data_IF_515064056444
#
_entry.id   IF_515064056444
#
_cell.length_a   1.000
_cell.length_b   1.000
_cell.length_c   1.000
_cell.angle_alpha   90.00
_cell.angle_beta   90.00
_cell.angle_gamma   90.00
#
_symmetry.space_group_name_H-M   'P 1'
#
loop_
_entity.id
_entity.type
_entity.pdbx_description
1 polymer ?
#
# COMPACT_ATOMS: atom_id res chain seq x y z
N UNK A 1 9.03 9.18 -9.52
CA UNK A 1 7.72 9.04 -8.69
C UNK A 1 7.50 9.01 -7.29
N UNK A 2 6.52 9.31 -6.94
CA UNK A 2 6.65 8.73 -5.33
C UNK A 2 6.75 7.71 -4.54
N UNK A 3 6.29 6.64 -5.28
CA UNK A 3 6.82 5.25 -4.73
C UNK A 3 8.71 5.57 -5.21
N UNK A 4 9.09 6.01 -5.68
CA UNK A 4 10.50 5.81 -5.89
C UNK A 4 11.45 6.72 -4.93
N UNK A 5 10.87 7.79 -4.78
CA UNK A 5 11.07 9.28 -3.67
C UNK A 5 10.97 8.49 -2.47
N UNK A 6 9.66 7.71 -1.85
CA UNK A 6 9.50 6.86 -1.28
C UNK A 6 11.03 5.97 -0.45
N UNK A 7 11.18 5.35 -1.58
CA UNK A 7 12.03 3.70 -1.55
C UNK A 7 13.52 4.40 -1.23
N UNK A 8 13.84 5.68 -1.81
CA UNK A 8 14.91 6.28 -1.44
C UNK A 8 14.95 6.69 0.39
N UNK A 9 13.99 7.33 0.62
CA UNK A 9 13.85 8.32 1.76
C UNK A 9 14.08 7.69 3.07
N UNK A 10 12.93 6.34 2.79
CA UNK A 10 12.93 5.22 3.92
C UNK A 10 14.41 4.74 4.42
N UNK A 11 14.69 4.80 3.59
CA UNK A 11 16.19 4.20 3.81
C UNK A 11 17.21 4.73 4.81
N UNK A 12 16.79 6.31 4.86
CA UNK A 12 18.06 6.87 5.65
C UNK A 12 17.10 7.14 7.38
N UNK A 13 16.32 6.18 7.04
CA UNK A 13 15.84 6.06 8.78
C UNK A 13 16.10 4.78 9.78
N UNK A 14 17.20 3.96 8.81
CA UNK A 14 17.66 2.65 9.27
C UNK A 14 18.82 2.80 9.12
N UNK A 15 19.78 2.39 10.06
CA UNK A 15 21.33 2.10 10.16
C UNK A 15 21.89 1.12 8.76
N UNK A 16 23.34 1.65 8.46
CA UNK A 16 23.67 0.80 7.78
C UNK A 16 23.72 -1.22 7.60
N UNK A 17 23.35 -1.15 8.82
CA UNK A 17 23.74 -3.03 8.88
C UNK A 17 21.88 -3.25 8.79
N UNK A 18 21.26 -2.75 8.98
CA UNK A 18 19.41 -2.68 8.43
C UNK A 18 19.46 -2.00 7.20
N UNK A 19 20.21 -1.18 6.80
CA UNK A 19 20.07 -1.01 4.90
C UNK A 19 20.37 -2.54 4.40
N UNK A 20 21.66 -2.97 4.60
CA UNK A 20 22.78 -3.36 4.10
C UNK A 20 21.49 -5.27 4.12
N UNK A 21 21.24 -5.14 5.11
CA UNK A 21 20.03 -6.76 5.14
C UNK A 21 18.64 -6.88 4.85
N UNK A 22 18.40 -5.40 4.63
CA UNK A 22 17.26 -4.78 4.19
C UNK A 22 16.22 -5.33 4.71
N UNK A 23 16.44 -4.89 6.13
CA UNK A 23 15.23 -4.82 7.33
C UNK A 23 16.21 -4.99 8.89
N UNK A 24 14.86 -5.41 9.85
CA UNK A 24 15.68 -5.43 11.17
C UNK A 24 14.87 -7.06 11.98
N UNK A 25 16.13 -7.53 12.81
CA UNK A 25 15.68 -8.85 13.18
C UNK A 25 15.95 -8.27 14.39
N UNK A 26 14.13 -8.43 15.36
CA UNK A 26 13.65 -7.92 16.45
C UNK A 26 13.29 -9.10 17.54
N UNK A 27 13.33 -9.13 18.72
CA UNK A 27 12.51 -9.85 19.13
C UNK A 27 10.72 -9.74 19.96
N UNK A 28 10.02 -10.35 19.46
CA UNK A 28 8.62 -10.00 19.24
C UNK A 28 8.44 -10.25 20.88
N UNK A 29 6.69 -9.62 21.10
CA UNK A 29 6.35 -9.45 22.43
C UNK A 29 6.41 -11.28 22.88
N UNK A 30 6.40 -12.39 22.18
CA UNK A 30 6.11 -13.88 22.66
C UNK A 30 7.81 -14.02 23.04
N UNK A 31 8.75 -13.50 22.49
CA UNK A 31 10.52 -14.00 22.82
C UNK A 31 10.83 -14.66 21.33
N UNK A 32 10.00 -14.76 20.41
CA UNK A 32 10.34 -15.41 19.17
C UNK A 32 11.12 -14.00 18.00
N UNK A 33 12.82 -14.28 18.16
CA UNK A 33 13.03 -13.74 16.47
C UNK A 33 12.46 -13.21 15.65
N UNK A 34 12.51 -12.49 15.06
CA UNK A 34 11.41 -12.07 13.95
C UNK A 34 11.96 -11.29 13.32
N UNK A 35 11.87 -11.25 11.72
CA UNK A 35 12.65 -10.21 10.90
C UNK A 35 12.03 -9.63 10.41
N UNK A 36 11.86 -8.26 10.43
CA UNK A 36 11.08 -7.27 9.38
C UNK A 36 11.64 -6.20 8.46
N UNK A 37 10.94 -6.50 7.49
CA UNK A 37 11.73 -6.11 6.31
C UNK A 37 11.61 -4.55 6.40
N UNK A 38 12.21 -3.57 5.60
CA UNK A 38 11.90 -2.40 5.66
C UNK A 38 10.37 -1.91 4.95
N UNK A 39 10.40 -0.50 5.94
CA UNK A 39 8.58 -0.34 5.33
C UNK A 39 9.05 0.01 4.20
N UNK A 40 7.65 -0.48 3.48
CA UNK A 40 7.05 -0.29 1.95
C UNK A 40 5.65 0.98 1.94
N UNK A 41 5.39 1.35 0.74
CA UNK A 41 4.57 2.26 0.75
C UNK A 41 3.40 1.57 -0.37
N UNK A 42 2.13 1.10 -0.25
CA UNK A 42 1.46 0.46 -1.07
C UNK A 42 0.30 1.84 -1.04
N UNK A 43 0.25 1.90 -2.36
CA UNK A 43 -1.49 2.72 -2.54
C UNK A 43 -1.92 1.85 -3.56
N UNK A 44 -3.12 2.32 -2.96
CA UNK A 44 -4.59 1.91 -3.76
C UNK A 44 -5.46 3.06 -3.97
N UNK A 45 -5.53 2.86 -5.31
CA UNK A 45 -6.33 4.29 -6.11
C UNK A 45 -7.92 3.08 -6.82
N UNK A 46 -8.93 4.17 -7.56
CA UNK A 46 -9.89 4.03 -8.17
C UNK A 46 -9.93 4.92 -8.92
N UNK A 47 -9.82 4.31 -10.40
CA UNK A 47 -10.16 5.13 -11.37
C UNK A 47 -11.69 6.04 -11.28
N UNK A 48 -11.52 7.27 -11.94
CA UNK A 48 -13.43 7.74 -11.84
C UNK A 48 -13.27 8.52 -13.46
N UNK A 49 -14.27 8.04 -14.20
CA UNK A 49 -14.04 8.30 -15.41
C UNK A 49 -14.95 9.36 -15.75
N UNK A 50 -15.51 10.04 -14.93
CA UNK A 50 -16.24 11.20 -14.90
C UNK A 50 -17.66 10.85 -15.11
N UNK A 51 -17.96 9.87 -16.05
CA UNK A 51 -19.44 9.52 -17.26
C UNK A 51 -20.20 9.04 -15.74
N UNK A 52 -19.78 8.34 -15.04
CA UNK A 52 -20.98 7.60 -14.35
C UNK A 52 -20.88 8.33 -12.83
N UNK A 53 -22.44 9.19 -12.38
CA UNK A 53 -22.96 9.11 -11.36
C UNK A 53 -22.67 8.09 -10.27
N UNK A 54 -21.83 8.49 -9.31
CA UNK A 54 -20.95 7.84 -8.33
C UNK A 54 -22.15 8.13 -7.11
N UNK A 55 -23.39 7.27 -7.25
CA UNK A 55 -24.54 7.48 -6.16
C UNK A 55 -24.31 7.70 -4.55
N UNK A 56 -22.97 7.20 -4.29
CA UNK A 56 -22.83 7.05 -2.51
C UNK A 56 -21.44 7.15 -2.56
N UNK A 57 -21.27 7.96 -1.71
CA UNK A 57 -19.84 7.48 -0.77
C UNK A 57 -19.21 6.33 -0.15
N UNK A 58 -20.17 5.70 -0.01
CA UNK A 58 -19.81 4.50 0.88
C UNK A 58 -19.16 3.61 -0.08
N UNK A 59 -19.68 3.54 -1.56
CA UNK A 59 -19.27 3.02 -2.63
C UNK A 59 -17.49 2.87 -3.21
N UNK A 60 -17.38 4.61 -2.86
CA UNK A 60 -15.93 4.88 -3.00
C UNK A 60 -15.24 4.46 -2.29
N UNK A 61 -15.59 4.93 -1.08
CA UNK A 61 -14.64 4.37 -0.14
C UNK A 61 -14.52 2.58 0.43
N UNK A 62 -15.37 1.48 -0.32
CA UNK A 62 -15.38 0.21 -0.50
C UNK A 62 -14.69 0.11 -1.21
N UNK A 63 -14.63 0.69 -2.99
CA UNK A 63 -13.71 0.82 -3.80
C UNK A 63 -12.37 0.71 -3.64
N UNK A 64 -12.24 2.22 -2.93
CA UNK A 64 -10.67 2.45 -2.39
C UNK A 64 -10.16 1.35 -1.66
N UNK A 65 -10.69 0.93 -0.58
CA UNK A 65 -10.59 -0.24 0.76
C UNK A 65 -9.93 -1.47 0.11
N UNK A 66 -11.16 -1.85 -0.99
CA UNK A 66 -10.73 -2.96 -1.92
C UNK A 66 -9.09 -2.58 -2.43
N UNK A 67 -9.15 -1.64 -3.06
CA UNK A 67 -7.55 -1.56 -4.08
C UNK A 67 -6.74 -1.43 -3.24
N UNK A 68 -6.52 -0.31 -1.65
CA UNK A 68 -5.59 -0.75 -0.74
C UNK A 68 -5.37 -2.00 -0.14
N UNK A 69 -6.82 -2.81 -0.26
CA UNK A 69 -5.81 -4.49 0.43
C UNK A 69 -5.25 -5.00 -0.57
N UNK A 70 -5.15 -4.96 -2.61
CA UNK A 70 -5.03 -5.26 -3.07
C UNK A 70 -3.72 -4.62 -3.10
N UNK A 71 -3.33 -3.71 -3.06
CA UNK A 71 -2.21 -2.69 -3.36
C UNK A 71 -1.29 -3.39 -1.96
N UNK A 72 -1.65 -3.98 -0.84
CA UNK A 72 -0.64 -4.28 0.15
C UNK A 72 -0.60 -5.77 0.00
N UNK A 73 -1.50 -6.61 -0.80
CA UNK A 73 -1.08 -7.60 -1.20
C UNK A 73 0.72 -7.64 -1.63
N UNK A 74 0.74 -7.02 -3.05
CA UNK A 74 1.94 -6.59 -3.83
C UNK A 74 3.23 -6.35 -2.46
N UNK A 75 4.37 -7.03 -2.73
CA UNK A 75 5.33 -6.92 -2.02
C UNK A 75 6.70 -5.70 -2.20
N UNK A 76 6.42 -5.22 -1.60
CA UNK A 76 7.84 -3.49 -1.45
C UNK A 76 6.52 -2.30 -1.85
N UNK A 77 6.96 -1.22 -2.48
CA UNK A 77 6.41 -0.65 -2.58
C UNK A 77 5.24 -0.60 -3.89
N UNK A 78 4.48 -0.59 -3.95
CA UNK A 78 2.96 -0.97 -5.09
C UNK A 78 1.64 0.31 -5.16
N UNK A 79 1.59 0.10 -6.62
CA UNK A 79 0.30 0.88 -6.89
C UNK A 79 -0.64 -0.11 -7.67
N UNK A 80 -2.18 0.50 -6.95
CA UNK A 80 -2.93 -0.97 -7.62
C UNK A 80 -4.00 0.13 -7.60
N UNK A 81 -4.87 0.37 -9.24
CA UNK A 81 -5.54 0.92 -9.66
C UNK A 81 -7.12 0.26 -10.21
N UNK A 82 -8.11 0.30 -8.98
CA UNK A 82 -8.95 -0.19 -9.38
C UNK A 82 -9.68 0.61 -10.86
N UNK A 83 -10.01 -0.54 -11.50
CA UNK A 83 -11.01 0.04 -12.90
C UNK A 83 -12.67 -0.50 -12.70
N UNK A 84 -12.62 -1.02 -11.71
CA UNK A 84 -13.97 -1.36 -11.49
C UNK A 84 -15.07 -0.24 -11.77
N UNK A 85 -16.40 -0.23 -12.76
CA UNK A 85 -17.48 0.62 -12.90
C UNK A 85 -17.96 0.82 -11.32
N UNK A 86 -18.86 1.75 -11.31
CA UNK A 86 -19.29 1.68 -10.44
C UNK A 86 -20.87 1.71 -11.01
N UNK A 87 -21.38 -0.04 -10.42
CA UNK A 87 -22.40 -0.09 -11.20
C UNK A 87 -24.09 0.70 -10.45
N UNK A 88 -24.52 2.14 -11.12
CA UNK A 88 -25.83 2.72 -10.83
C UNK A 88 -26.55 1.98 -11.16
N UNK A 89 -27.68 1.45 -9.77
CA UNK A 89 -28.85 0.98 -9.38
C UNK A 89 -29.78 1.83 -10.45
N UNK A 90 -30.04 1.26 -11.27
CA UNK A 90 -31.42 1.91 -12.12
C UNK A 90 -32.91 1.52 -11.47
#
# INVERSE_FOLDING_TARGET
MILDCFAEEVRELYDDEHQKTNGVSAVDRRGETVFYAISSLSIGAIHYDGKESWGNHHEIASLASEAKKKAKQIHGNSLFINRKKCRSLN
#
